data_IF_215659698590
#
_entry.id   IF_215659698590
#
_cell.length_a   1.000
_cell.length_b   1.000
_cell.length_c   1.000
_cell.angle_alpha   90.00
_cell.angle_beta   90.00
_cell.angle_gamma   90.00
#
_symmetry.space_group_name_H-M   'P 1'
#
loop_
_entity.id
_entity.type
_entity.pdbx_description
1 polymer ?
#
# COMPACT_ATOMS: atom_id res chain seq x y z
N UNK A 1 3.74 -6.86 -21.35
CA UNK A 1 3.68 -6.09 -20.46
C UNK A 1 4.75 -4.90 -20.38
N UNK A 2 6.08 -4.47 -20.95
CA UNK A 2 7.03 -3.68 -20.77
C UNK A 2 6.35 -2.81 -22.18
N UNK A 3 5.74 -3.17 -23.39
CA UNK A 3 5.33 -2.39 -24.43
C UNK A 3 4.74 -1.08 -24.48
N UNK A 4 3.54 -1.10 -23.27
CA UNK A 4 2.53 -0.35 -22.57
C UNK A 4 2.67 0.14 -21.43
N UNK A 5 3.75 -0.15 -20.37
CA UNK A 5 3.97 0.12 -19.27
C UNK A 5 4.86 1.04 -19.20
N UNK A 6 4.50 2.63 -18.32
CA UNK A 6 5.20 3.38 -18.48
C UNK A 6 6.94 3.52 -18.55
N UNK A 7 7.73 4.16 -18.38
CA UNK A 7 9.16 4.61 -18.32
C UNK A 7 9.30 5.40 -17.21
N UNK A 8 8.80 5.30 -15.92
CA UNK A 8 8.02 6.35 -14.64
C UNK A 8 8.60 5.52 -14.07
N UNK A 9 9.85 4.82 -13.27
CA UNK A 9 10.32 3.70 -12.48
C UNK A 9 11.22 4.77 -11.46
N UNK A 10 11.58 6.20 -12.06
CA UNK A 10 12.10 6.68 -11.05
C UNK A 10 11.17 7.53 -10.42
N UNK A 11 10.32 7.90 -10.75
CA UNK A 11 9.21 8.81 -9.79
C UNK A 11 8.25 7.98 -9.49
N UNK A 12 7.99 6.54 -9.38
CA UNK A 12 7.18 5.36 -8.95
C UNK A 12 7.71 5.26 -7.23
N UNK A 13 6.49 5.98 -6.42
CA UNK A 13 7.45 5.25 -5.34
C UNK A 13 7.19 3.30 -4.86
N UNK A 14 7.20 2.78 -5.61
CA UNK A 14 7.22 1.31 -5.55
C UNK A 14 8.14 0.92 -6.62
N UNK A 15 8.88 2.13 -7.39
CA UNK A 15 9.79 2.02 -8.49
C UNK A 15 11.31 0.78 -8.11
N UNK A 16 11.51 1.06 -6.60
CA UNK A 16 13.05 0.23 -6.12
C UNK A 16 12.29 -1.42 -5.54
N UNK A 17 10.64 -1.53 -5.38
CA UNK A 17 10.01 -2.68 -4.97
C UNK A 17 9.20 -3.42 -6.32
N UNK A 18 9.74 -2.66 -6.94
CA UNK A 18 8.80 -3.15 -8.10
C UNK A 18 8.52 -4.74 -8.92
N UNK A 19 7.79 -5.94 -8.70
CA UNK A 19 8.33 -6.81 -9.05
C UNK A 19 8.49 -7.27 -10.85
N UNK A 20 8.22 -6.02 -11.78
CA UNK A 20 8.21 -6.07 -12.82
C UNK A 20 9.66 -5.84 -13.23
N UNK A 21 9.86 -4.77 -12.35
CA UNK A 21 11.22 -4.31 -12.83
C UNK A 21 12.30 -4.77 -12.35
N UNK A 22 12.05 -6.02 -10.84
CA UNK A 22 12.94 -7.03 -11.03
C UNK A 22 12.99 -8.15 -12.18
N UNK A 23 11.70 -8.63 -12.26
CA UNK A 23 11.80 -9.81 -13.41
C UNK A 23 12.29 -9.27 -14.15
N UNK A 24 12.43 -7.89 -15.08
CA UNK A 24 12.66 -7.38 -16.28
C UNK A 24 14.17 -7.66 -16.06
N UNK A 25 14.65 -6.84 -14.57
CA UNK A 25 16.46 -6.94 -14.38
C UNK A 25 16.98 -8.55 -15.07
N UNK A 26 16.34 -9.38 -14.03
CA UNK A 26 16.46 -10.69 -13.69
C UNK A 26 17.00 -11.49 -14.92
N UNK A 27 16.00 -11.53 -16.29
CA UNK A 27 15.77 -11.84 -17.23
C UNK A 27 16.74 -10.75 -18.19
N UNK A 28 17.43 -10.07 -18.05
CA UNK A 28 18.43 -8.95 -18.94
C UNK A 28 17.70 -8.38 -20.35
N UNK A 29 16.64 -8.16 -19.77
CA UNK A 29 15.42 -7.09 -20.49
C UNK A 29 15.89 -5.36 -20.31
N UNK A 30 16.83 -5.03 -21.10
CA UNK A 30 17.39 -3.49 -21.18
C UNK A 30 16.48 -2.70 -21.99
N UNK A 31 16.16 -2.65 -23.20
CA UNK A 31 15.53 -1.78 -24.15
C UNK A 31 14.08 -2.76 -24.45
N UNK A 32 13.69 -1.92 -24.82
CA UNK A 32 12.14 -2.26 -25.12
C UNK A 32 12.24 -1.91 -26.56
N UNK A 33 12.58 -3.01 -27.58
CA UNK A 33 12.33 -3.02 -29.14
C UNK A 33 11.25 -2.72 -29.52
N UNK A 34 9.97 -2.87 -29.02
CA UNK A 34 8.63 -3.37 -29.36
C UNK A 34 8.12 -1.77 -29.34
N UNK A 35 7.03 -1.37 -30.29
CA UNK A 35 6.75 -0.21 -30.73
C UNK A 35 5.97 0.06 -29.41
N UNK A 36 6.05 1.08 -28.65
CA UNK A 36 5.10 1.30 -27.52
C UNK A 36 3.98 1.75 -27.65
N UNK A 37 3.00 1.02 -26.78
CA UNK A 37 1.28 1.35 -27.04
C UNK A 37 1.04 1.98 -25.27
N UNK A 38 0.94 3.22 -25.41
CA UNK A 38 0.94 3.59 -24.07
C UNK A 38 -0.78 3.78 -23.36
N UNK A 39 -0.70 3.17 -22.31
CA UNK A 39 -2.61 3.36 -21.96
C UNK A 39 -2.17 4.52 -21.18
N UNK A 40 -3.26 5.45 -21.48
CA UNK A 40 -3.48 6.32 -21.08
C UNK A 40 -4.43 6.36 -20.05
N UNK A 41 -4.09 6.17 -18.55
CA UNK A 41 -5.39 5.95 -17.70
C UNK A 41 -5.16 7.34 -16.72
N UNK A 42 -6.09 7.96 -16.44
CA UNK A 42 -6.69 9.29 -15.41
C UNK A 42 -6.43 8.48 -14.10
N UNK A 43 -5.15 9.17 -13.71
CA UNK A 43 -5.18 8.74 -11.76
C UNK A 43 -6.65 9.16 -10.86
N UNK A 44 -6.80 8.56 -10.47
CA UNK A 44 -8.47 8.15 -9.64
C UNK A 44 -7.73 8.67 -8.44
N UNK A 45 -7.89 9.75 -7.81
CA UNK A 45 -7.68 10.58 -6.12
C UNK A 45 -8.87 10.46 -5.27
N UNK A 46 -10.04 9.78 -5.58
CA UNK A 46 -10.77 10.17 -4.75
C UNK A 46 -10.96 10.07 -3.45
N UNK A 47 -9.90 8.97 -2.83
CA UNK A 47 -9.74 8.42 -1.98
C UNK A 47 -9.11 8.90 -1.16
N UNK A 48 -8.59 8.92 0.23
CA UNK A 48 -7.59 9.45 1.55
C UNK A 48 -6.30 8.51 1.26
N UNK A 49 -6.83 7.00 1.29
CA UNK A 49 -6.26 6.18 1.57
C UNK A 49 -4.96 5.48 0.13
N UNK A 50 -5.49 5.37 -0.89
CA UNK A 50 -5.52 4.42 -2.15
C UNK A 50 -5.02 5.52 -2.97
N UNK A 51 -3.85 5.38 -3.93
CA UNK A 51 -3.64 6.27 -5.43
C UNK A 51 -3.62 5.18 -6.46
N UNK A 52 -4.35 5.08 -7.32
CA UNK A 52 -5.04 4.42 -8.45
C UNK A 52 -4.28 4.43 -9.41
N UNK A 53 -3.04 4.86 -10.16
CA UNK A 53 -2.41 5.04 -11.25
C UNK A 53 -2.76 3.78 -12.27
N UNK A 54 -3.92 3.66 -13.28
CA UNK A 54 -3.84 2.15 -14.16
C UNK A 54 -2.87 2.27 -15.49
N UNK A 55 -2.15 3.58 -15.71
CA UNK A 55 -1.47 3.33 -16.62
C UNK A 55 0.24 2.38 -16.16
N UNK A 56 -0.38 2.13 -15.11
CA UNK A 56 1.20 0.82 -14.70
C UNK A 56 0.54 -0.33 -14.40
N UNK A 57 -0.87 -0.33 -14.76
CA UNK A 57 -1.49 -2.04 -14.76
C UNK A 57 -0.51 -3.09 -15.76
N UNK A 58 -0.75 -4.05 -15.17
CA UNK A 58 -0.43 -5.42 -16.33
C UNK A 58 -1.55 -6.78 -16.90
N UNK A 59 -2.71 -6.00 -15.73
CA UNK A 59 -3.32 -7.08 -15.92
C UNK A 59 -3.48 -8.23 -15.30
N UNK A 60 -2.83 -8.16 -14.08
CA UNK A 60 -2.29 -9.65 -13.45
C UNK A 60 -3.61 -9.82 -12.90
N UNK A 61 -4.39 -9.75 -12.40
CA UNK A 61 -5.85 -9.92 -11.69
C UNK A 61 -5.10 -9.96 -10.45
N UNK A 62 -4.29 -9.77 -9.48
CA UNK A 62 -3.56 -10.30 -8.26
C UNK A 62 -4.79 -9.37 -7.28
N UNK A 63 -4.95 -8.33 -7.44
CA UNK A 63 -5.86 -7.28 -7.21
C UNK A 63 -6.96 -7.42 -6.53
N UNK A 64 -7.90 -8.43 -7.82
CA UNK A 64 -9.26 -8.49 -7.89
C UNK A 64 -9.12 -10.00 -7.15
N UNK A 65 -7.98 -10.93 -7.23
CA UNK A 65 -8.70 -12.28 -6.53
C UNK A 65 -8.52 -11.82 -5.16
N UNK A 66 -7.59 -11.15 -4.69
CA UNK A 66 -7.11 -10.63 -3.30
C UNK A 66 -8.60 -10.13 -2.65
N UNK A 67 -9.00 -9.03 -3.60
CA UNK A 67 -10.13 -8.45 -2.98
C UNK A 67 -11.34 -9.18 -2.62
N UNK A 68 -11.82 -10.28 -4.01
CA UNK A 68 -12.73 -11.64 -4.12
C UNK A 68 -12.72 -12.61 -2.87
N UNK A 69 -11.32 -12.99 -3.27
CA UNK A 69 -11.17 -14.34 -2.49
C UNK A 69 -10.47 -14.08 -0.62
N UNK A 70 -9.65 -13.39 -0.95
CA UNK A 70 -9.32 -12.80 0.36
C UNK A 70 -9.84 -12.12 1.20
N UNK A 71 -9.94 -11.27 0.94
CA UNK A 71 -10.92 -10.20 1.44
C UNK A 71 -12.72 -10.26 1.48
N UNK A 72 -12.98 -11.18 0.23
CA UNK A 72 -14.45 -11.53 0.06
C UNK A 72 -15.66 -10.01 0.42
N UNK A 73 -14.89 -9.23 -0.28
CA UNK A 73 -15.28 -7.98 -0.68
C UNK A 73 -16.01 -7.64 -2.52
N UNK A 74 -15.39 -8.20 -2.96
CA UNK A 74 -15.02 -7.96 -4.69
C UNK A 74 -15.57 -6.73 -5.50
N UNK A 75 -15.20 -5.60 -4.42
CA UNK A 75 -15.00 -4.12 -4.91
C UNK A 75 -14.86 -3.62 -6.36
N UNK A 76 -13.55 -4.54 -6.74
CA UNK A 76 -13.25 -4.57 -8.20
C UNK A 76 -13.02 -5.91 -9.05
N UNK A 77 -13.28 -5.57 -10.42
CA UNK A 77 -13.24 -6.69 -10.98
C UNK A 77 -12.49 -6.00 -12.32
N UNK A 78 -12.10 -7.16 -13.66
CA UNK A 78 -12.49 -6.24 -15.02
C UNK A 78 -13.40 -5.44 -15.21
N UNK A 79 -13.14 -4.54 -16.49
CA UNK A 79 -14.37 -3.94 -16.97
C UNK A 79 -13.58 -3.85 -18.35
N UNK A 80 -14.29 -3.38 -19.36
CA UNK A 80 -13.87 -3.21 -20.79
C UNK A 80 -13.23 -4.20 -21.44
N UNK A 81 -12.96 -4.18 -22.34
CA UNK A 81 -12.12 -5.15 -23.05
C UNK A 81 -10.61 -4.68 -24.05
N UNK A 82 -9.71 -5.53 -24.62
CA UNK A 82 -9.01 -4.62 -25.39
C UNK A 82 -7.59 -4.08 -24.98
N UNK A 83 -7.33 -3.13 -25.58
CA UNK A 83 -6.58 -2.18 -24.69
C UNK A 83 -7.33 -1.11 -23.26
N UNK A 84 -8.35 -0.68 -23.81
CA UNK A 84 -8.59 -0.30 -22.67
C UNK A 84 -9.38 -0.90 -21.63
N UNK A 85 -8.92 -2.27 -21.47
CA UNK A 85 -9.76 -3.15 -20.26
C UNK A 85 -8.48 -2.63 -19.14
N UNK A 86 -9.48 -2.56 -17.60
CA UNK A 86 -8.83 -2.15 -16.35
C UNK A 86 -9.29 -2.57 -15.52
N UNK A 87 -8.58 -3.01 -13.88
CA UNK A 87 -9.65 -3.20 -12.97
C UNK A 87 -10.29 -1.79 -12.76
N UNK A 88 -11.59 -2.05 -12.38
CA UNK A 88 -12.62 -1.13 -11.72
C UNK A 88 -13.51 -1.10 -11.18
N UNK A 89 -14.71 -0.66 -10.41
CA UNK A 89 -15.95 -1.11 -9.68
C UNK A 89 -16.89 -1.18 -10.80
N UNK A 90 -18.22 -1.52 -9.82
CA UNK A 90 -19.26 -1.00 -10.65
C UNK A 90 -19.20 0.33 -11.53
N UNK A 91 -19.48 0.00 -12.60
CA UNK A 91 -19.80 1.49 -13.26
C UNK A 91 -18.44 2.40 -13.05
N UNK A 92 -17.57 2.12 -13.34
CA UNK A 92 -16.41 2.64 -13.03
C UNK A 92 -16.72 3.79 -12.31
N UNK A 93 -17.28 3.57 -10.90
CA UNK A 93 -17.21 4.26 -10.09
C UNK A 93 -16.38 4.79 -8.82
N UNK A 94 -15.79 5.49 -8.39
CA UNK A 94 -14.51 5.90 -7.66
C UNK A 94 -14.75 4.70 -6.56
N UNK A 95 -13.72 4.51 -5.83
CA UNK A 95 -13.38 3.58 -4.76
C UNK A 95 -14.17 3.83 -3.67
N UNK A 96 -14.42 5.18 -3.23
CA UNK A 96 -15.44 5.70 -2.18
C UNK A 96 -16.60 5.69 -2.28
N UNK A 97 -17.20 5.31 -3.74
CA UNK A 97 -18.71 5.22 -4.13
C UNK A 97 -19.06 3.81 -4.41
N UNK A 98 -17.99 2.86 -3.88
CA UNK A 98 -18.09 0.95 -4.17
C UNK A 98 -18.06 0.93 -2.71
N UNK A 99 -18.73 -0.35 -2.78
CA UNK A 99 -18.12 -1.34 -1.40
C UNK A 99 -17.03 -1.86 -1.06
N UNK A 100 -15.30 -0.87 -1.44
CA UNK A 100 -14.22 -0.85 -1.12
C UNK A 100 -13.99 -0.26 0.80
N UNK A 101 -13.85 -1.45 1.03
CA UNK A 101 -13.64 -1.40 2.65
C UNK A 101 -12.03 -0.76 3.48
N UNK A 102 -11.61 -0.27 1.76
CA UNK A 102 -10.17 0.52 2.03
C UNK A 102 -8.91 -0.50 2.77
N UNK A 103 -9.40 -1.76 2.52
CA UNK A 103 -8.35 -2.70 3.71
C UNK A 103 -6.72 -2.41 3.11
N UNK A 104 -6.36 -2.30 1.70
CA UNK A 104 -5.42 -1.98 1.49
C UNK A 104 -4.60 -3.59 0.59
N UNK A 105 -5.01 -4.78 1.29
CA UNK A 105 -4.71 -5.90 0.68
C UNK A 105 -4.67 -5.96 -0.80
N UNK A 106 -5.08 -5.09 -1.44
CA UNK A 106 -4.65 -5.26 -3.32
C UNK A 106 -3.49 -3.90 -3.48
N UNK A 107 -3.34 -3.10 -2.30
CA UNK A 107 -2.11 -2.18 -2.54
C UNK A 107 -0.81 -3.38 -1.75
N UNK A 108 -1.11 -3.58 -1.33
CA UNK A 108 0.22 -4.69 -0.65
C UNK A 108 0.61 -5.81 -1.67
N UNK A 109 -0.76 -6.01 -2.42
CA UNK A 109 0.32 -7.52 -3.48
C UNK A 109 0.60 -6.84 -4.62
N UNK A 110 -0.07 -5.90 -4.91
CA UNK A 110 -0.05 -4.98 -6.43
C UNK A 110 1.78 -5.31 -7.09
N UNK A 111 1.79 -5.99 -8.00
CA UNK A 111 3.68 -6.20 -8.18
C UNK A 111 4.00 -5.03 -8.78
N UNK A 112 3.65 -3.79 -9.21
CA UNK A 112 3.61 -2.47 -10.17
C UNK A 112 3.42 -1.24 -9.29
N UNK A 113 3.73 -0.11 -9.71
CA UNK A 113 3.18 0.77 -8.90
C UNK A 113 1.52 1.32 -9.45
N UNK A 114 0.41 0.59 -9.78
CA UNK A 114 -0.36 0.86 -10.52
C UNK A 114 -1.67 0.86 -8.86
N UNK A 115 -1.43 0.32 -7.97
CA UNK A 115 -1.78 0.36 -7.04
C UNK A 115 -0.97 0.90 -5.70
N UNK A 116 -1.10 1.78 -5.15
CA UNK A 116 0.10 2.59 -3.85
C UNK A 116 -0.62 3.26 -2.47
N UNK A 117 -0.35 3.53 -2.01
CA UNK A 117 -0.55 4.03 -0.46
C UNK A 117 -0.48 5.65 -1.38
N UNK A 118 -1.40 6.65 -1.13
CA UNK A 118 -1.70 8.03 -1.32
C UNK A 118 -0.95 8.69 -0.52
N UNK A 119 -0.93 8.68 0.74
CA UNK A 119 0.24 9.14 1.19
C UNK A 119 1.82 9.46 0.65
N UNK A 120 2.50 9.74 -0.39
CA UNK A 120 4.32 9.18 -0.54
C UNK A 120 4.70 9.38 0.39
N UNK A 121 5.46 8.75 0.98
CA UNK A 121 6.36 8.97 2.44
C UNK A 121 7.94 9.44 1.01
N UNK A 122 7.86 9.12 -0.43
CA UNK A 122 8.83 8.89 -1.07
C UNK A 122 10.51 8.40 -0.39
N UNK A 123 10.38 7.36 0.76
CA UNK A 123 11.11 7.15 1.59
C UNK A 123 12.18 6.25 0.88
N UNK A 124 11.75 6.06 -0.16
CA UNK A 124 13.26 5.27 -1.24
C UNK A 124 13.01 4.05 -0.48
N UNK A 125 13.73 3.20 -0.96
CA UNK A 125 14.46 1.42 -0.51
C UNK A 125 14.21 0.98 1.17
N UNK A 126 13.46 0.70 1.84
CA UNK A 126 13.89 0.53 2.75
C UNK A 126 14.30 -0.86 3.43
N UNK A 127 15.69 -0.77 4.30
CA UNK A 127 16.07 -1.86 4.50
C UNK A 127 15.79 -2.38 5.76
N UNK A 128 15.38 -2.10 6.68
CA UNK A 128 14.52 -2.61 7.99
C UNK A 128 13.33 -2.80 7.77
N UNK A 129 13.34 -3.90 8.10
CA UNK A 129 11.36 -4.63 8.33
C UNK A 129 11.47 -5.46 9.98
N UNK A 130 10.58 -5.25 10.34
CA UNK A 130 10.09 -6.15 11.50
C UNK A 130 8.39 -6.53 11.71
N UNK A 131 8.90 -7.71 12.11
CA UNK A 131 7.35 -8.55 12.03
C UNK A 131 6.91 -8.37 13.73
N UNK A 132 5.96 -7.86 13.64
CA UNK A 132 4.99 -7.60 14.99
C UNK A 132 3.54 -7.69 14.54
N UNK A 133 3.06 -7.82 15.98
CA UNK A 133 1.72 -7.38 16.01
C UNK A 133 0.53 -6.49 16.02
N UNK A 134 -0.40 -6.22 15.14
CA UNK A 134 -1.45 -5.27 14.85
C UNK A 134 -1.71 -5.49 16.26
N UNK A 135 -2.03 -4.05 16.70
CA UNK A 135 -2.16 -3.20 18.62
C UNK A 135 -3.69 -3.28 18.61
N UNK A 136 -4.50 -2.89 17.26
CA UNK A 136 -6.29 -1.89 17.34
C UNK A 136 -7.15 -2.91 17.65
N UNK A 137 -7.14 -4.45 17.43
CA UNK A 137 -8.40 -5.24 18.59
C UNK A 137 -7.78 -6.53 18.83
N UNK A 138 -8.43 -7.50 19.00
CA UNK A 138 -8.60 -8.75 19.53
C UNK A 138 -7.78 -9.72 18.51
N UNK A 139 -8.18 -9.09 17.38
CA UNK A 139 -7.93 -10.63 16.41
C UNK A 139 -5.95 -10.50 16.26
N UNK A 140 -5.43 -9.71 16.74
CA UNK A 140 -4.22 -10.26 16.70
C UNK A 140 -3.01 -10.07 15.32
N UNK A 141 -3.78 -9.30 14.29
CA UNK A 141 -3.00 -9.71 12.75
C UNK A 141 -1.41 -9.52 12.76
N UNK A 142 -0.58 -10.19 12.70
CA UNK A 142 0.59 -9.99 12.05
C UNK A 142 0.98 -8.83 10.90
N UNK A 143 2.19 -8.18 11.31
CA UNK A 143 2.22 -7.18 10.32
C UNK A 143 3.70 -6.98 10.18
N UNK A 144 4.66 -6.64 9.35
CA UNK A 144 5.15 -6.16 9.06
C UNK A 144 5.42 -4.71 8.83
N UNK A 145 5.98 -3.68 9.49
CA UNK A 145 6.40 -2.37 10.27
C UNK A 145 7.82 -2.43 9.03
N UNK A 146 7.66 -1.77 8.34
CA UNK A 146 9.20 -1.15 7.14
C UNK A 146 9.66 0.18 7.82
N UNK A 147 10.89 0.11 8.29
CA UNK A 147 11.52 1.47 9.10
C UNK A 147 12.38 1.53 7.94
N UNK A 148 12.48 3.10 8.31
CA UNK A 148 13.74 4.29 7.31
C UNK A 148 13.67 5.17 8.63
N UNK A 149 15.08 5.58 8.98
CA UNK A 149 15.51 6.53 9.66
C UNK A 149 14.46 6.80 11.17
N UNK A 150 14.47 5.62 11.53
CA UNK A 150 13.79 5.27 13.25
C UNK A 150 12.14 5.91 13.04
N UNK A 151 11.32 6.25 11.72
CA UNK A 151 10.00 6.21 11.06
C UNK A 151 9.90 5.00 10.43
N UNK A 152 8.50 4.17 11.28
CA UNK A 152 8.17 3.61 10.08
C UNK A 152 7.17 4.61 9.00
N UNK A 153 7.48 4.19 7.94
CA UNK A 153 7.34 3.94 6.29
C UNK A 153 5.62 3.74 5.96
N UNK A 154 5.63 2.48 6.27
CA UNK A 154 4.91 1.72 5.84
C UNK A 154 4.63 0.19 6.57
N UNK A 155 3.18 0.25 6.65
CA UNK A 155 2.94 -1.56 7.16
C UNK A 155 2.58 -2.57 5.66
N UNK A 156 3.08 -4.23 5.84
CA UNK A 156 2.42 -4.59 4.96
C UNK A 156 1.38 -5.93 6.37
N UNK A 157 0.52 -6.61 4.98
CA UNK A 157 0.31 -8.04 6.04
C UNK A 157 2.16 -8.52 6.23
N UNK A 158 1.89 -9.37 7.57
CA UNK A 158 2.72 -10.60 7.62
C UNK A 158 2.98 -11.85 6.91
N UNK A 159 4.56 -12.16 7.11
CA UNK A 159 4.68 -13.39 6.46
C UNK A 159 4.40 -14.38 6.61
N UNK A 160 3.97 -15.22 6.10
CA UNK A 160 3.63 -16.88 6.31
C UNK A 160 2.61 -17.30 7.38
N UNK A 161 1.69 -18.52 7.21
CA UNK A 161 0.92 -18.92 8.01
C UNK A 161 0.60 -17.81 9.18
N UNK A 162 0.19 -16.32 8.72
CA UNK A 162 -0.25 -15.60 9.86
C UNK A 162 -1.64 -15.90 10.01
N UNK A 163 -2.31 -15.73 11.49
CA UNK A 163 -3.74 -15.57 11.68
C UNK A 163 -4.37 -14.80 11.02
N UNK A 164 -4.01 -13.91 10.03
CA UNK A 164 -4.71 -12.94 8.95
C UNK A 164 -4.52 -13.24 7.64
N UNK A 165 -3.72 -14.24 7.13
CA UNK A 165 -3.59 -14.90 6.05
C UNK A 165 -3.04 -14.07 5.19
N UNK A 166 -2.36 -13.05 5.52
CA UNK A 166 -1.77 -12.57 4.27
C UNK A 166 -2.75 -11.07 4.18
N UNK A 167 -3.84 -10.73 4.86
CA UNK A 167 -4.59 -9.45 4.88
C UNK A 167 -4.72 -8.76 6.08
N UNK A 168 -4.71 -7.44 6.08
CA UNK A 168 -5.55 -6.63 7.21
C UNK A 168 -6.74 -5.47 6.70
N UNK A 169 -7.12 -4.95 7.83
CA UNK A 169 -7.78 -3.85 7.74
C UNK A 169 -7.30 -2.51 7.80
N UNK A 170 -8.37 -1.65 7.70
CA UNK A 170 -7.63 -0.15 7.26
C UNK A 170 -7.21 0.21 8.17
N UNK A 171 -7.66 -0.09 9.38
CA UNK A 171 -6.64 0.08 10.77
C UNK A 171 -5.09 -0.12 10.50
N UNK A 172 -4.68 -1.72 10.23
CA UNK A 172 -3.49 -2.04 9.91
C UNK A 172 -2.95 -1.87 9.37
N UNK A 173 -3.38 -1.56 7.73
CA UNK A 173 -2.80 -1.24 6.82
C UNK A 173 -1.99 0.32 7.07
N UNK A 174 -2.76 1.17 7.38
CA UNK A 174 -2.27 3.02 7.36
C UNK A 174 -2.70 4.05 8.49
N UNK A 175 -3.01 2.77 9.80
CA UNK A 175 -2.95 3.31 11.73
C UNK A 175 -2.08 3.12 12.14
N UNK A 176 -0.80 3.39 11.39
CA UNK A 176 0.76 3.63 12.15
C UNK A 176 1.39 4.74 12.33
N UNK A 177 0.42 5.80 11.89
CA UNK A 177 0.75 7.24 11.91
C UNK A 177 1.10 7.94 13.54
N UNK A 178 -0.10 7.15 14.07
CA UNK A 178 -0.18 7.54 15.44
C UNK A 178 1.24 7.39 16.62
N UNK A 179 2.00 6.44 16.14
CA UNK A 179 3.42 6.52 16.69
C UNK A 179 4.27 7.79 16.76
N UNK A 180 4.12 8.48 15.57
CA UNK A 180 4.53 9.71 14.85
C UNK A 180 4.21 10.86 15.75
N UNK A 181 2.77 10.96 16.82
CA UNK A 181 2.00 12.13 16.90
C UNK A 181 2.46 12.73 17.50
N UNK A 182 2.84 14.19 17.19
CA UNK A 182 3.12 15.08 18.00
C UNK A 182 2.28 15.42 19.36
N UNK A 183 1.17 14.81 20.04
CA UNK A 183 0.33 14.54 20.83
C UNK A 183 1.27 13.49 21.63
N UNK A 184 1.91 12.57 20.95
CA UNK A 184 2.89 11.16 21.69
C UNK A 184 3.03 11.74 23.47
N UNK A 185 2.88 11.04 24.23
CA UNK A 185 3.86 11.66 25.45
C UNK A 185 5.14 10.66 25.13
N UNK A 186 6.02 11.90 25.62
CA UNK A 186 7.39 11.42 25.24
C UNK A 186 8.51 11.52 26.41
N UNK A 187 7.80 12.25 27.70
CA UNK A 187 8.20 12.42 28.96
C UNK A 187 7.22 11.68 29.70
N UNK A 188 7.57 11.38 31.09
CA UNK A 188 6.52 11.62 32.35
C UNK A 188 5.95 12.98 32.53
N UNK A 189 4.57 12.63 33.36
CA UNK A 189 3.77 13.92 33.73
C UNK A 189 3.19 13.13 34.87
N UNK A 190 2.94 14.49 35.98
CA UNK A 190 2.59 14.35 37.47
C UNK A 190 1.30 15.56 37.35
N UNK A 191 0.28 15.26 37.64
CA UNK A 191 -0.79 16.05 38.23
C UNK A 191 -0.40 16.80 39.08
N UNK A 192 -0.31 18.16 39.25
CA UNK A 192 0.11 19.10 39.64
C UNK A 192 -1.00 20.46 39.91
N UNK A 193 -1.98 20.24 40.95
CA UNK A 193 -3.66 21.27 40.52
C UNK A 193 -4.08 20.52 40.09
N UNK A 194 -4.57 21.31 38.42
CA UNK A 194 -5.81 21.32 37.39
C UNK A 194 -4.60 21.14 36.51
N UNK A 195 -3.40 20.78 36.24
CA UNK A 195 -2.33 20.87 35.24
C UNK A 195 -1.28 19.19 35.36
N UNK A 196 -0.95 19.16 34.24
CA UNK A 196 0.54 18.37 34.51
C UNK A 196 1.61 18.97 34.26
N UNK A 197 2.87 18.33 34.80
CA UNK A 197 3.76 19.12 34.86
C UNK A 197 4.78 18.01 34.66
N UNK A 198 6.10 17.99 33.46
CA UNK A 198 7.49 17.16 32.88
C UNK A 198 8.16 16.89 34.18
N UNK A 199 8.27 15.45 34.70
CA UNK A 199 8.94 15.03 35.68
C UNK A 199 10.42 14.17 35.20
N UNK A 200 11.57 14.30 36.12
CA UNK A 200 12.36 13.50 35.62
C UNK A 200 11.76 11.26 35.95
N UNK A 201 12.23 10.55 35.36
CA UNK A 201 11.82 9.00 35.53
C UNK A 201 12.86 8.48 37.21
N UNK A 202 13.31 9.02 37.85
CA UNK A 202 13.70 8.97 38.83
C UNK A 202 13.03 9.45 40.16
N UNK A 203 12.48 10.78 39.58
CA UNK A 203 11.48 11.14 40.60
C UNK A 203 10.09 10.10 40.91
#
# INVERSE_FOLDING_TARGET
MLASHPDSCLVCDKGNRCQLRQIASDMGIGLVEFQRIPQMATIEEVNPFIERDLSKCILCAKCIRACQELVVEGAIDYFYRGFIAKPATLDDLPLEESECTFCGTCVALCPTGALMEKEKTYSGTTKTTAQTTCPFCGCGCSICLEVKDNHIVRVTPGKEDTVNHGTLCVRGSYGYDFIHSSDRLTKPLVKVNDGFEEVSWEQ
#
